data_IF_147188457794
#
_entry.id   IF_147188457794
#
_cell.length_a   1.000
_cell.length_b   1.000
_cell.length_c   1.000
_cell.angle_alpha   90.00
_cell.angle_beta   90.00
_cell.angle_gamma   90.00
#
_symmetry.space_group_name_H-M   'P 1'
#
loop_
_entity.id
_entity.type
_entity.pdbx_description
1 polymer ?
#
# COMPACT_ATOMS: atom_id res chain seq x y z
N UNK A 1 4.51 30.29 -6.61
CA UNK A 1 5.14 28.72 -6.97
C UNK A 1 4.25 27.64 -5.69
N UNK A 2 3.07 27.49 -6.54
CA UNK A 2 2.78 26.21 -5.52
C UNK A 2 3.64 25.33 -5.91
N UNK A 3 4.27 24.28 -5.28
CA UNK A 3 4.85 23.19 -4.82
C UNK A 3 4.53 21.96 -5.26
N UNK A 4 4.35 21.39 -6.40
CA UNK A 4 3.60 19.95 -6.95
C UNK A 4 3.30 19.00 -6.10
N UNK A 5 4.34 18.69 -5.16
CA UNK A 5 5.02 17.96 -4.09
C UNK A 5 4.48 17.53 -3.23
N UNK A 6 4.50 18.73 -2.59
CA UNK A 6 3.61 19.13 -1.87
C UNK A 6 2.03 19.02 -1.66
N UNK A 7 1.55 19.13 -2.67
CA UNK A 7 0.06 19.05 -3.06
C UNK A 7 -0.51 17.86 -3.16
N UNK A 8 0.56 16.79 -4.00
CA UNK A 8 0.22 15.16 -4.24
C UNK A 8 0.48 14.43 -2.55
N UNK A 9 1.25 15.19 -2.07
CA UNK A 9 1.71 14.71 -0.79
C UNK A 9 0.42 14.72 0.16
N UNK A 10 -0.23 16.29 0.61
CA UNK A 10 -1.13 16.36 1.35
C UNK A 10 -2.19 15.32 0.59
N UNK A 11 -2.66 15.13 -0.74
CA UNK A 11 -3.84 14.44 -0.96
C UNK A 11 -3.86 13.15 -0.81
N UNK A 12 -3.03 12.63 -0.98
CA UNK A 12 -2.50 11.21 -0.55
C UNK A 12 -3.02 10.73 0.67
N UNK A 13 -2.18 12.00 1.63
CA UNK A 13 -3.10 11.27 3.11
C UNK A 13 -4.35 12.01 3.63
N UNK A 14 -4.91 13.12 3.07
CA UNK A 14 -6.23 13.56 3.70
C UNK A 14 -7.18 12.05 2.75
N UNK A 15 -6.25 11.19 1.93
CA UNK A 15 -7.22 10.62 1.17
C UNK A 15 -8.17 9.61 2.18
N UNK A 16 -9.78 9.40 2.42
CA UNK A 16 -9.99 8.38 2.87
C UNK A 16 -9.73 6.66 2.64
N UNK A 17 -9.62 6.56 1.51
CA UNK A 17 -8.90 5.38 0.88
C UNK A 17 -7.77 5.02 0.78
N UNK A 18 -7.22 3.98 1.41
CA UNK A 18 -6.23 3.27 1.94
C UNK A 18 -5.13 3.41 0.69
N UNK A 19 -4.20 3.88 0.73
CA UNK A 19 -2.99 3.65 -0.70
C UNK A 19 -1.97 3.51 -0.15
N UNK A 20 -1.49 2.30 -0.36
CA UNK A 20 -0.41 2.04 -0.46
C UNK A 20 0.71 1.93 -1.84
N UNK A 21 1.81 2.22 -2.28
CA UNK A 21 2.82 1.80 -2.93
C UNK A 21 3.63 0.91 -2.81
N UNK A 22 4.49 -0.12 -3.69
CA UNK A 22 4.74 -1.11 -3.74
C UNK A 22 5.89 -1.43 -4.92
N UNK A 23 7.08 -1.82 -4.86
CA UNK A 23 7.92 -1.99 -6.10
C UNK A 23 8.67 -2.95 -5.40
N UNK A 24 8.22 -4.22 -6.74
CA UNK A 24 9.41 -5.34 -6.25
C UNK A 24 8.67 -6.46 -5.53
N UNK A 25 6.92 -5.79 -4.97
CA UNK A 25 6.59 -6.25 -4.12
C UNK A 25 6.71 -5.85 -2.69
N UNK A 26 7.81 -4.96 -2.60
CA UNK A 26 7.97 -4.42 -0.93
C UNK A 26 7.65 -2.96 -1.40
N UNK A 27 6.51 -2.90 -0.42
CA UNK A 27 5.95 -1.57 0.14
C UNK A 27 6.81 -0.01 -0.05
N UNK A 28 6.66 0.63 -0.13
CA UNK A 28 7.71 1.99 -0.22
C UNK A 28 7.19 3.16 0.18
N UNK A 29 5.63 3.49 0.20
CA UNK A 29 5.02 4.01 1.19
C UNK A 29 3.63 3.46 0.98
N UNK A 30 2.94 3.78 2.43
CA UNK A 30 1.64 3.73 2.43
C UNK A 30 1.08 5.03 3.39
N UNK A 31 -0.26 5.01 3.29
CA UNK A 31 -0.83 6.82 3.71
C UNK A 31 -1.60 6.17 4.92
N UNK A 32 -1.69 7.06 5.80
CA UNK A 32 -2.22 6.81 7.36
C UNK A 32 -3.66 6.55 7.29
N UNK A 33 -4.49 6.17 6.28
CA UNK A 33 -5.82 5.60 6.04
C UNK A 33 -5.61 3.96 6.21
N UNK A 34 -4.41 3.64 5.00
CA UNK A 34 -4.07 2.38 4.62
C UNK A 34 -3.54 1.81 6.47
N UNK A 35 -3.04 2.44 7.04
CA UNK A 35 -2.62 1.94 8.46
C UNK A 35 -3.55 1.65 8.62
N UNK A 36 -4.69 2.52 9.31
CA UNK A 36 -5.42 2.65 10.25
C UNK A 36 -6.52 1.05 9.42
N UNK A 37 -6.12 0.92 8.25
CA UNK A 37 -7.48 0.08 7.92
C UNK A 37 -6.84 -1.59 7.93
N UNK A 38 -5.25 -1.50 7.99
CA UNK A 38 -4.61 -2.61 8.30
C UNK A 38 -4.47 -2.66 9.71
N UNK A 39 -5.11 -1.91 10.78
CA UNK A 39 -5.08 -2.16 11.74
C UNK A 39 -3.49 -2.13 12.63
N UNK A 40 -2.76 -1.53 11.70
CA UNK A 40 -1.06 -1.05 11.95
C UNK A 40 -1.29 -0.08 13.24
N UNK A 41 -0.34 -0.02 13.81
CA UNK A 41 -0.52 0.35 15.65
C UNK A 41 0.20 2.00 14.34
N UNK A 42 0.29 3.46 15.03
CA UNK A 42 1.01 4.17 14.76
C UNK A 42 2.75 4.24 15.38
N UNK A 43 3.51 4.62 14.44
CA UNK A 43 5.29 4.51 14.71
C UNK A 43 5.96 3.05 14.21
N UNK A 44 4.85 2.23 14.18
CA UNK A 44 5.14 0.78 12.89
C UNK A 44 5.54 1.75 11.95
N UNK A 45 7.04 1.53 11.34
CA UNK A 45 7.43 1.32 9.81
C UNK A 45 7.13 -0.06 8.90
N UNK A 46 6.00 0.34 8.00
CA UNK A 46 5.79 -0.48 7.06
C UNK A 46 6.73 -0.46 5.84
N UNK A 47 7.64 0.35 5.40
CA UNK A 47 8.81 0.48 4.60
C UNK A 47 9.42 -1.15 4.55
N UNK A 48 9.42 -1.69 3.25
CA UNK A 48 10.15 -2.67 2.75
C UNK A 48 9.37 -3.77 3.15
N UNK A 49 8.16 -4.13 3.95
CA UNK A 49 7.19 -5.09 3.93
C UNK A 49 6.73 -5.49 2.62
N UNK A 50 6.40 -6.52 2.91
CA UNK A 50 5.99 -7.51 1.59
C UNK A 50 4.69 -7.06 1.05
N UNK A 51 4.37 -6.44 0.41
CA UNK A 51 3.05 -6.01 0.14
C UNK A 51 1.91 -7.61 0.75
N UNK A 52 2.55 -8.70 -0.26
CA UNK A 52 1.76 -9.27 0.19
C UNK A 52 1.16 -10.07 1.02
N UNK A 53 2.00 -9.93 2.42
CA UNK A 53 1.65 -10.45 3.82
C UNK A 53 0.97 -9.47 4.08
N UNK A 54 -0.01 -8.45 3.83
CA UNK A 54 -1.19 -7.39 4.07
C UNK A 54 -2.16 -7.89 3.26
N UNK A 55 -2.06 -8.47 2.21
CA UNK A 55 -3.25 -9.15 1.51
C UNK A 55 -4.31 -10.38 2.03
N UNK A 56 -5.68 -10.07 2.14
CA UNK A 56 -6.28 -11.58 2.20
C UNK A 56 -5.67 -12.73 1.88
N UNK A 57 -6.02 -14.00 2.44
CA UNK A 57 -5.64 -14.80 1.89
C UNK A 57 -6.19 -15.66 0.40
N UNK A 58 -7.67 -14.56 0.26
CA UNK A 58 -8.33 -14.66 -1.83
C UNK A 58 -7.60 -14.09 -2.16
N UNK A 59 -7.25 -12.71 -1.73
CA UNK A 59 -6.50 -11.83 -2.77
C UNK A 59 -4.96 -12.12 -3.26
N UNK A 60 -4.66 -13.15 -2.00
CA UNK A 60 -3.31 -13.80 -1.96
C UNK A 60 -3.57 -14.54 -3.54
N UNK A 61 -4.51 -15.72 -2.97
CA UNK A 61 -4.82 -16.99 -3.96
C UNK A 61 -5.30 -16.72 -5.37
N UNK A 62 -5.61 -15.33 -6.01
CA UNK A 62 -6.43 -14.70 -6.50
C UNK A 62 -4.92 -14.21 -7.82
N UNK A 63 -3.83 -13.40 -7.03
CA UNK A 63 -2.98 -12.91 -7.80
C UNK A 63 -1.88 -13.94 -8.13
N UNK A 64 -1.79 -15.20 -7.01
CA UNK A 64 -1.07 -16.40 -7.35
C UNK A 64 -1.33 -17.12 -9.06
N UNK A 65 -3.45 -17.56 -8.89
CA UNK A 65 -3.47 -18.08 -9.70
C UNK A 65 -3.68 -17.13 -10.89
N UNK A 66 -3.59 -16.19 -10.90
CA UNK A 66 -3.12 -14.66 -12.45
C UNK A 66 -1.56 -15.14 -12.15
N UNK A 67 -0.94 -15.53 -11.70
CA UNK A 67 0.72 -15.27 -12.35
C UNK A 67 1.52 -17.31 -12.50
N UNK A 68 0.10 -18.15 -12.47
CA UNK A 68 0.52 -19.45 -12.45
C UNK A 68 -0.71 -20.10 -14.14
N UNK A 69 -1.22 -18.86 -14.35
CA UNK A 69 -1.86 -19.31 -15.76
C UNK A 69 -1.56 -18.51 -16.47
N UNK A 70 -0.87 -18.61 -17.73
CA UNK A 70 -0.85 -18.44 -19.21
C UNK A 70 -0.86 -16.90 -19.37
N UNK A 71 0.45 -17.03 -20.26
CA UNK A 71 0.27 -15.20 -21.05
C UNK A 71 -0.82 -15.58 -22.07
#
# INVERSE_FOLDING_TARGET
>A
SEDPEAWYQQLVELSPDGIVLHQDGCVVYANQAALDMAGIPAGVDVVGARIFDVLDADTQQQLMAAADGDP
#
